data_IF_200368741896
#
_entry.id   IF_200368741896
#
_cell.length_a   1.000
_cell.length_b   1.000
_cell.length_c   1.000
_cell.angle_alpha   90.00
_cell.angle_beta   90.00
_cell.angle_gamma   90.00
#
_symmetry.space_group_name_H-M   'P 1'
#
loop_
_entity.id
_entity.type
_entity.pdbx_description
1 polymer ?
#
# COMPACT_ATOMS: atom_id res chain seq x y z
N UNK A 1 -32.40 -65.79 -21.89
CA UNK A 1 -31.24 -65.81 -23.07
C UNK A 1 -30.25 -65.94 -22.53
N UNK A 2 -29.29 -66.57 -23.08
CA UNK A 2 -28.06 -66.41 -22.88
C UNK A 2 -27.20 -66.51 -21.25
N UNK A 3 -26.72 -67.74 -20.80
CA UNK A 3 -25.40 -67.74 -20.06
C UNK A 3 -24.00 -67.24 -20.64
N UNK A 4 -23.29 -66.92 -19.99
CA UNK A 4 -22.01 -67.37 -19.66
C UNK A 4 -20.93 -67.10 -18.89
N UNK A 5 -20.48 -67.80 -17.50
CA UNK A 5 -19.60 -67.66 -17.05
C UNK A 5 -18.26 -68.32 -18.28
N UNK A 6 -16.89 -67.41 -17.98
CA UNK A 6 -15.32 -67.47 -18.31
C UNK A 6 -14.72 -67.47 -17.42
N UNK A 7 -13.74 -68.37 -16.81
CA UNK A 7 -12.96 -68.54 -15.64
C UNK A 7 -11.48 -68.21 -16.31
N UNK A 8 -10.62 -67.85 -15.20
CA UNK A 8 -9.12 -67.83 -14.99
C UNK A 8 -8.59 -66.94 -15.68
N UNK A 9 -7.82 -65.95 -15.00
CA UNK A 9 -6.27 -66.19 -14.48
C UNK A 9 -5.75 -65.42 -13.45
N UNK A 10 -5.35 -66.00 -11.93
CA UNK A 10 -4.94 -64.63 -11.43
C UNK A 10 -2.90 -65.08 -11.33
N UNK A 11 -2.79 -63.71 -11.84
CA UNK A 11 -1.13 -63.71 -11.47
C UNK A 11 -0.03 -64.35 -10.42
N UNK A 12 1.13 -64.74 -11.13
CA UNK A 12 1.50 -65.07 -10.24
C UNK A 12 2.37 -64.21 -8.98
N UNK A 13 2.64 -64.85 -7.93
CA UNK A 13 3.06 -64.13 -6.85
C UNK A 13 4.52 -64.56 -6.71
N UNK A 14 5.54 -63.85 -6.89
CA UNK A 14 6.91 -63.57 -6.34
C UNK A 14 7.17 -64.01 -5.23
N UNK A 15 7.69 -65.15 -4.48
CA UNK A 15 8.03 -64.90 -2.94
C UNK A 15 8.78 -64.49 -2.68
N UNK A 16 8.43 -63.55 -1.51
CA UNK A 16 9.75 -62.55 -1.13
C UNK A 16 8.51 -61.51 0.10
N UNK A 17 7.89 -62.37 0.48
CA UNK A 17 7.14 -61.15 2.28
C UNK A 17 7.74 -61.93 3.02
N UNK A 18 8.57 -61.39 3.60
CA UNK A 18 8.44 -60.85 5.76
C UNK A 18 8.50 -59.52 5.86
N UNK A 19 7.53 -59.02 6.21
CA UNK A 19 7.08 -58.67 7.70
C UNK A 19 7.19 -57.20 7.84
N UNK A 20 5.76 -56.51 8.15
CA UNK A 20 5.96 -55.17 8.27
C UNK A 20 3.66 -55.12 8.63
N UNK A 21 3.75 -55.17 9.86
CA UNK A 21 2.45 -54.71 10.02
C UNK A 21 2.10 -53.42 9.45
N UNK A 22 0.57 -53.18 9.22
CA UNK A 22 0.11 -51.64 8.57
C UNK A 22 0.18 -51.00 9.92
N UNK A 23 0.95 -49.68 9.41
CA UNK A 23 0.99 -48.61 10.45
C UNK A 23 -0.42 -48.13 10.64
N UNK A 24 -1.13 -48.07 11.21
CA UNK A 24 -2.41 -47.21 11.26
C UNK A 24 -2.11 -45.55 10.44
N UNK A 25 -2.88 -44.94 9.81
CA UNK A 25 -2.43 -43.97 8.69
C UNK A 25 -2.09 -42.97 9.66
N UNK A 26 -1.16 -42.26 9.62
CA UNK A 26 -0.89 -41.13 10.94
C UNK A 26 -1.96 -40.06 10.45
N UNK A 27 -2.77 -39.62 11.72
CA UNK A 27 -3.76 -38.40 11.49
C UNK A 27 -3.49 -37.45 10.42
N UNK A 28 -4.41 -36.70 9.64
CA UNK A 28 -3.55 -35.79 9.12
C UNK A 28 -3.09 -34.44 10.16
N UNK A 29 -2.03 -33.88 9.69
CA UNK A 29 -1.89 -33.04 10.30
C UNK A 29 -2.52 -32.15 9.98
N UNK A 30 -2.82 -30.85 11.28
CA UNK A 30 -4.53 -30.19 11.75
C UNK A 30 -4.31 -29.43 10.81
N UNK A 31 -4.99 -28.77 10.13
CA UNK A 31 -5.31 -27.37 9.65
C UNK A 31 -5.27 -26.41 10.07
N UNK A 32 -3.76 -25.92 9.66
CA UNK A 32 -3.26 -24.78 10.79
C UNK A 32 -3.90 -23.67 9.42
N UNK A 33 -4.23 -22.42 9.88
CA UNK A 33 -5.04 -21.41 9.12
C UNK A 33 -3.91 -21.47 7.47
N UNK A 34 -4.14 -21.39 6.52
CA UNK A 34 -3.65 -22.06 5.25
C UNK A 34 -3.39 -20.74 5.08
N UNK A 35 -1.65 -20.17 5.16
CA UNK A 35 -1.02 -18.82 4.43
C UNK A 35 -1.80 -18.58 3.59
N UNK A 36 -2.23 -17.36 3.14
CA UNK A 36 -2.60 -16.61 1.58
C UNK A 36 -1.18 -16.69 0.80
N UNK A 37 -1.30 -16.72 -0.41
CA UNK A 37 -0.29 -16.47 -0.97
C UNK A 37 -0.54 -15.52 -2.24
N UNK A 38 0.16 -14.39 -2.70
CA UNK A 38 -0.20 -13.33 -3.43
C UNK A 38 -0.94 -13.63 -4.18
N UNK A 39 -1.63 -15.05 -4.92
CA UNK A 39 -2.52 -14.54 -5.91
C UNK A 39 -3.80 -15.13 -4.71
N UNK A 40 -4.10 -15.51 -3.89
CA UNK A 40 -5.07 -16.07 -3.27
C UNK A 40 -5.21 -14.32 -1.98
N UNK A 41 -4.09 -13.66 -1.59
CA UNK A 41 -4.03 -12.63 -1.31
C UNK A 41 -4.96 -11.46 -1.87
N UNK A 42 -4.84 -11.42 -3.32
CA UNK A 42 -5.52 -10.84 -3.98
C UNK A 42 -7.42 -10.95 -4.84
N UNK A 43 -6.98 -12.09 -5.15
CA UNK A 43 -8.61 -12.53 -4.94
C UNK A 43 -9.02 -12.20 -3.68
N UNK A 44 -8.85 -12.79 -2.85
CA UNK A 44 -9.19 -12.52 -1.54
C UNK A 44 -10.06 -10.53 -0.95
N UNK A 45 -8.62 -9.87 -1.43
CA UNK A 45 -9.31 -8.30 -1.60
C UNK A 45 -9.94 -7.58 -2.08
N UNK A 46 -9.82 -8.14 -3.74
CA UNK A 46 -10.96 -7.68 -4.64
C UNK A 46 -12.54 -8.72 -3.88
N UNK A 47 -12.64 -9.35 -3.41
CA UNK A 47 -13.93 -10.00 -2.91
C UNK A 47 -14.34 -9.14 -1.95
N UNK A 48 -13.27 -9.11 -0.84
CA UNK A 48 -13.25 -7.86 0.96
C UNK A 48 -14.25 -6.99 -0.17
N UNK A 49 -13.38 -5.95 -0.95
CA UNK A 49 -14.04 -4.79 -1.50
C UNK A 49 -15.39 -4.82 -2.16
N UNK A 50 -15.62 -6.13 -2.99
CA UNK A 50 -16.95 -6.01 -3.63
C UNK A 50 -17.92 -6.00 -2.56
N UNK A 51 -17.44 -6.81 -1.58
CA UNK A 51 -18.59 -6.83 -0.58
C UNK A 51 -18.91 -5.41 0.60
N UNK A 52 -18.14 -4.79 0.65
CA UNK A 52 -17.92 -3.48 1.17
C UNK A 52 -18.84 -2.58 0.32
N UNK A 53 -18.02 -2.62 -1.17
CA UNK A 53 -18.79 -1.44 -1.87
C UNK A 53 -20.30 -1.96 -1.98
N UNK A 54 -20.54 -2.97 -2.09
CA UNK A 54 -22.32 -3.61 -2.12
C UNK A 54 -23.13 -3.69 -0.78
N UNK A 55 -22.29 -3.41 -0.33
CA UNK A 55 -22.67 -3.45 1.75
C UNK A 55 -23.35 -4.97 1.83
N UNK A 56 -22.42 -5.76 1.04
CA UNK A 56 -23.07 -7.30 0.66
C UNK A 56 -22.40 -7.93 1.82
N UNK A 57 -23.31 -9.19 2.86
CA UNK A 57 -22.25 -10.35 3.65
C UNK A 57 -21.29 -10.07 4.36
N UNK A 58 -21.71 -8.68 5.25
CA UNK A 58 -20.36 -7.90 5.97
C UNK A 58 -19.66 -8.74 6.95
N UNK A 59 -20.26 -10.00 7.30
CA UNK A 59 -19.69 -10.75 8.17
C UNK A 59 -18.31 -11.50 7.85
N UNK A 60 -18.69 -11.84 6.11
CA UNK A 60 -17.53 -12.76 5.37
C UNK A 60 -16.60 -11.55 5.24
N UNK A 61 -17.30 -10.62 4.56
CA UNK A 61 -16.12 -9.33 4.69
C UNK A 61 -15.32 -9.04 5.87
N UNK A 62 -15.65 -9.17 7.23
CA UNK A 62 -14.71 -9.08 8.25
C UNK A 62 -14.21 -10.32 8.46
N UNK A 63 -14.08 -11.55 8.45
CA UNK A 63 -13.51 -12.01 8.03
C UNK A 63 -12.26 -12.08 7.41
N UNK A 64 -12.77 -12.12 5.96
CA UNK A 64 -11.45 -11.74 4.98
C UNK A 64 -10.49 -10.28 5.38
N UNK A 65 -11.26 -9.85 5.62
CA UNK A 65 -10.01 -8.61 6.20
C UNK A 65 -9.19 -8.47 7.27
N UNK A 66 -10.02 -9.33 8.12
CA UNK A 66 -9.21 -9.61 9.70
C UNK A 66 -7.82 -10.73 8.89
N UNK A 67 -8.43 -11.40 7.81
CA UNK A 67 -7.25 -12.18 7.26
C UNK A 67 -5.90 -11.16 6.62
N UNK A 68 -7.03 -10.21 5.53
CA UNK A 68 -5.98 -9.87 4.87
C UNK A 68 -4.73 -8.70 5.33
N UNK A 69 -4.95 -8.11 6.82
CA UNK A 69 -4.35 -7.77 7.51
C UNK A 69 -3.62 -8.48 8.44
N UNK A 70 -3.73 -9.38 8.54
CA UNK A 70 -2.93 -10.25 9.15
C UNK A 70 -1.67 -11.00 8.43
N UNK A 71 -2.11 -11.35 7.01
CA UNK A 71 -1.17 -11.47 5.99
C UNK A 71 -0.05 -10.63 5.17
N UNK A 72 -0.86 -9.25 5.02
CA UNK A 72 -0.08 -8.67 4.19
C UNK A 72 1.12 -8.33 4.69
N UNK A 73 1.82 -8.32 5.98
CA UNK A 73 3.38 -7.70 6.39
C UNK A 73 4.20 -9.04 6.33
N UNK A 74 3.71 -10.20 5.79
CA UNK A 74 4.45 -12.05 5.73
C UNK A 74 4.55 -11.62 4.39
N UNK A 75 3.62 -11.52 3.26
CA UNK A 75 3.76 -11.72 2.11
C UNK A 75 4.64 -10.27 1.80
N UNK A 76 4.74 -9.09 1.96
CA UNK A 76 5.92 -7.84 1.55
C UNK A 76 6.62 -8.59 2.07
N UNK A 77 6.96 -8.75 3.33
CA UNK A 77 8.51 -9.42 3.98
C UNK A 77 8.68 -10.96 2.97
N UNK A 78 8.21 -11.59 2.22
CA UNK A 78 8.33 -12.78 1.13
C UNK A 78 8.66 -12.35 0.08
N UNK A 79 8.63 -11.22 -0.52
CA UNK A 79 8.85 -10.44 -1.68
C UNK A 79 7.55 -11.31 -2.66
N UNK A 80 6.36 -11.24 -2.35
CA UNK A 80 5.23 -11.73 -3.08
C UNK A 80 4.34 -10.79 -4.10
N UNK A 81 5.45 -9.37 -3.44
CA UNK A 81 4.75 -8.30 -4.22
C UNK A 81 5.80 -7.44 -4.46
N UNK A 82 5.90 -6.97 -5.72
CA UNK A 82 6.62 -5.79 -5.86
C UNK A 82 5.94 -4.28 -5.98
N UNK A 83 6.75 -3.02 -6.27
CA UNK A 83 5.92 -1.85 -5.48
C UNK A 83 5.00 -1.27 -5.81
N UNK A 84 4.91 -1.72 -7.89
CA UNK A 84 3.66 -0.86 -8.48
C UNK A 84 2.14 -1.73 -7.59
N UNK A 85 2.48 -3.35 -7.45
CA UNK A 85 1.31 -4.20 -7.50
C UNK A 85 0.83 -3.49 -6.16
N UNK A 86 1.72 -2.91 -5.10
CA UNK A 86 1.27 -2.25 -3.67
C UNK A 86 0.70 -0.90 -3.71
N UNK A 87 1.19 -0.60 -5.21
CA UNK A 87 0.43 1.14 -5.23
C UNK A 87 -0.94 0.77 -5.86
N UNK A 88 -0.97 -0.15 -6.53
CA UNK A 88 -2.25 -0.16 -7.16
C UNK A 88 -3.33 -0.91 -5.97
N UNK A 89 -2.75 -1.83 -5.44
CA UNK A 89 -3.71 -2.52 -4.04
C UNK A 89 -4.16 -1.14 -2.99
N UNK A 90 -2.89 -0.24 -2.87
CA UNK A 90 -3.17 1.17 -1.67
C UNK A 90 -4.52 1.77 -2.89
N UNK A 91 -4.42 2.09 -4.23
CA UNK A 91 -5.46 2.85 -4.95
C UNK A 91 -6.48 2.00 -4.54
N UNK A 92 -6.81 0.95 -4.64
CA UNK A 92 -8.48 0.72 -4.75
C UNK A 92 -8.57 0.33 -3.72
N UNK A 93 -7.78 0.54 -2.48
CA UNK A 93 -8.37 0.81 -0.85
C UNK A 93 -8.42 1.57 -0.80
N UNK A 94 -7.84 2.68 -1.23
CA UNK A 94 -8.24 4.13 -1.19
C UNK A 94 -9.33 4.87 -1.24
N UNK A 95 -9.83 4.50 -3.14
CA UNK A 95 -11.11 4.43 -3.44
C UNK A 95 -12.22 3.91 -2.82
N UNK A 96 -11.66 2.65 -1.89
CA UNK A 96 -13.34 2.07 -1.13
C UNK A 96 -13.32 2.91 -0.05
N UNK A 97 -12.70 3.41 0.33
CA UNK A 97 -12.79 4.64 1.89
C UNK A 97 -13.70 5.78 1.39
N UNK A 98 -12.99 6.35 0.48
CA UNK A 98 -13.65 7.23 -0.21
C UNK A 98 -15.18 6.48 -0.80
N UNK A 99 -15.46 5.47 -1.42
CA UNK A 99 -16.75 5.09 -1.96
C UNK A 99 -17.67 4.67 -0.79
N UNK A 100 -17.04 4.59 0.56
CA UNK A 100 -18.05 3.83 1.52
C UNK A 100 -18.36 5.49 2.14
N UNK A 101 -17.58 6.55 1.87
CA UNK A 101 -17.83 7.68 2.64
C UNK A 101 -18.21 9.18 1.92
N UNK A 102 -18.98 8.62 0.56
CA UNK A 102 -18.83 9.94 -0.36
C UNK A 102 -17.88 10.81 -0.24
N UNK A 103 -16.90 10.29 -0.24
CA UNK A 103 -15.46 11.56 -0.49
C UNK A 103 -14.99 11.58 0.83
N UNK A 104 -15.25 10.95 1.27
CA UNK A 104 -15.00 11.79 3.39
C UNK A 104 -15.66 12.68 3.60
N UNK A 105 -16.69 12.86 2.78
CA UNK A 105 -18.11 14.28 3.27
C UNK A 105 -19.01 13.12 4.75
N UNK A 106 -19.11 12.34 4.37
CA UNK A 106 -20.39 11.72 5.52
C UNK A 106 -19.39 11.16 6.58
N UNK A 107 -20.19 11.56 7.89
CA UNK A 107 -19.81 11.06 9.19
C UNK A 107 -20.25 9.57 9.68
N UNK A 108 -19.93 9.55 10.51
CA UNK A 108 -20.25 7.85 10.97
C UNK A 108 -22.02 7.66 11.56
N UNK A 109 -22.43 9.21 12.01
CA UNK A 109 -23.69 9.42 12.54
C UNK A 109 -24.60 9.64 11.46
N UNK A 110 -24.17 9.66 10.24
CA UNK A 110 -25.13 10.45 8.70
C UNK A 110 -25.15 8.89 8.07
N UNK A 111 -24.90 7.61 8.59
CA UNK A 111 -24.47 6.47 7.77
C UNK A 111 -25.10 5.40 8.72
N UNK A 112 -25.95 4.57 7.51
CA UNK A 112 -26.40 3.41 8.30
C UNK A 112 -25.70 2.10 9.02
N UNK A 113 -26.19 1.61 9.91
CA UNK A 113 -25.51 0.57 10.73
C UNK A 113 -24.75 -0.44 9.90
N UNK A 114 -25.07 -0.56 8.83
CA UNK A 114 -24.20 -1.22 7.66
C UNK A 114 -23.51 -0.76 6.59
N UNK A 115 -23.35 0.80 6.44
CA UNK A 115 -22.99 1.34 5.57
C UNK A 115 -21.57 1.78 6.78
N UNK A 116 -21.94 2.15 8.15
CA UNK A 116 -20.96 2.09 8.87
C UNK A 116 -20.27 1.58 9.31
N UNK A 117 -20.43 0.04 9.43
CA UNK A 117 -19.85 -1.46 9.45
C UNK A 117 -18.53 -1.44 8.17
N UNK A 118 -19.21 -1.20 6.71
CA UNK A 118 -18.23 -1.65 5.63
C UNK A 118 -17.24 -0.58 5.42
N UNK A 119 -17.83 1.40 5.94
CA UNK A 119 -16.54 2.02 5.94
C UNK A 119 -15.31 1.96 7.01
N UNK A 120 -16.14 1.11 7.91
CA UNK A 120 -15.17 1.11 9.03
C UNK A 120 -14.37 -0.45 8.50
N UNK A 121 -14.63 -1.15 7.52
CA UNK A 121 -13.77 -2.16 6.78
C UNK A 121 -12.67 -1.73 5.93
N UNK A 122 -13.32 -0.44 5.30
CA UNK A 122 -12.72 -0.24 4.13
C UNK A 122 -11.30 0.45 5.02
N UNK A 123 -11.66 1.02 6.16
CA UNK A 123 -10.20 2.05 7.17
C UNK A 123 -9.82 0.97 7.49
N UNK A 124 -10.58 -0.19 8.03
CA UNK A 124 -9.47 -1.15 8.33
C UNK A 124 -8.34 -1.48 7.67
N UNK A 125 -8.82 -2.02 6.24
CA UNK A 125 -7.80 -2.29 5.21
C UNK A 125 -6.82 -0.93 4.99
N UNK A 126 -7.04 0.01 4.99
CA UNK A 126 -6.28 1.24 4.83
C UNK A 126 -5.12 1.06 6.11
N UNK A 127 -5.40 1.14 7.01
CA UNK A 127 -4.52 0.98 8.23
C UNK A 127 -3.69 -0.02 8.35
N UNK A 128 -4.29 -0.88 8.34
CA UNK A 128 -3.69 -2.25 8.30
C UNK A 128 -2.32 -2.56 7.22
N UNK A 129 -2.65 -2.29 5.94
CA UNK A 129 -1.78 -1.75 4.55
C UNK A 129 -0.44 -0.80 4.80
N UNK A 130 -1.01 0.21 5.72
CA UNK A 130 0.17 1.19 5.93
C UNK A 130 1.50 0.83 7.13
N UNK A 131 0.44 -0.21 8.23
CA UNK A 131 1.22 -0.96 9.07
C UNK A 131 2.28 -2.00 8.65
N UNK A 132 1.27 -2.87 7.94
CA UNK A 132 2.01 -4.05 6.95
C UNK A 132 3.19 -3.09 6.35
N UNK A 133 3.34 -2.04 5.66
CA UNK A 133 4.87 -1.65 4.56
C UNK A 133 5.46 -1.06 6.03
N UNK A 134 4.83 -0.24 7.26
CA UNK A 134 5.88 0.12 7.77
C UNK A 134 6.98 -1.35 8.68
N UNK A 135 5.55 -2.06 9.21
CA UNK A 135 6.76 -3.23 9.69
C UNK A 135 7.37 -4.39 8.75
N UNK A 136 8.28 -3.70 7.57
CA UNK A 136 8.68 -4.46 6.62
C UNK A 136 9.96 -3.55 6.19
N UNK A 137 10.50 -3.11 7.26
CA UNK A 137 11.80 -2.05 7.15
C UNK A 137 13.45 -2.57 6.03
N UNK A 138 12.99 -3.99 5.73
CA UNK A 138 14.01 -4.51 5.16
C UNK A 138 13.71 -4.52 3.51
N UNK A 139 12.54 -4.19 3.52
CA UNK A 139 12.09 -4.36 2.17
C UNK A 139 11.83 -2.40 1.71
N UNK A 140 12.65 -1.73 1.90
CA UNK A 140 12.76 0.06 2.03
C UNK A 140 12.46 0.37 0.25
N UNK A 141 13.28 -0.55 -0.47
CA UNK A 141 13.29 -0.01 -2.09
C UNK A 141 11.59 -0.47 -2.45
N UNK A 142 11.25 -1.24 -2.08
CA UNK A 142 9.59 -1.69 -2.04
C UNK A 142 8.63 -1.38 -1.85
N UNK A 143 8.85 -0.80 -0.72
CA UNK A 143 7.89 -0.41 0.38
C UNK A 143 8.09 1.05 0.63
N UNK A 144 8.53 1.56 0.08
CA UNK A 144 8.92 3.59 0.20
C UNK A 144 7.94 4.26 -0.52
N UNK A 145 7.76 3.93 -1.95
CA UNK A 145 7.08 4.36 -2.79
C UNK A 145 5.61 3.97 -2.52
N UNK A 146 4.83 3.12 -2.29
CA UNK A 146 3.20 2.46 -2.07
C UNK A 146 3.46 3.77 -0.62
N UNK A 147 4.27 3.31 0.25
CA UNK A 147 4.69 4.06 1.81
C UNK A 147 3.89 6.18 1.80
N UNK A 148 4.99 6.37 0.68
CA UNK A 148 4.70 7.51 -0.04
C UNK A 148 3.69 8.02 -0.48
N UNK A 149 3.03 7.47 -1.62
CA UNK A 149 1.35 7.23 -1.65
C UNK A 149 0.29 7.31 -0.24
N UNK A 150 0.56 6.84 0.40
CA UNK A 150 -0.27 6.31 1.51
C UNK A 150 -0.15 8.02 2.31
N UNK A 151 0.91 8.32 2.38
CA UNK A 151 1.32 9.32 3.49
C UNK A 151 0.83 10.48 2.72
N UNK A 152 0.80 10.71 1.20
CA UNK A 152 0.52 11.39 0.48
C UNK A 152 -1.06 11.93 0.68
N UNK A 153 -1.60 10.78 0.22
CA UNK A 153 -3.20 10.83 0.52
C UNK A 153 -4.08 10.81 2.43
N UNK A 154 -3.00 10.47 3.15
CA UNK A 154 -3.39 11.12 4.37
C UNK A 154 -3.31 12.49 4.87
N UNK A 155 -2.18 13.06 4.45
CA UNK A 155 -1.72 14.40 4.46
C UNK A 155 -2.90 14.89 3.31
N UNK A 156 -3.25 15.11 2.72
CA UNK A 156 -4.55 15.34 1.82
C UNK A 156 -5.68 15.52 2.35
N UNK A 157 -5.88 14.42 3.00
CA UNK A 157 -7.27 13.99 3.47
C UNK A 157 -6.94 13.37 4.80
N UNK A 158 -6.92 14.48 5.67
CA UNK A 158 -6.67 14.53 7.21
C UNK A 158 -7.90 13.98 8.11
N UNK A 159 -9.17 13.60 7.65
CA UNK A 159 -10.53 13.45 7.80
C UNK A 159 -10.68 11.71 7.80
N UNK A 160 -9.81 11.32 6.93
CA UNK A 160 -9.13 9.66 6.52
C UNK A 160 -8.89 9.20 7.83
N UNK A 161 -8.12 10.16 8.86
CA UNK A 161 -7.82 9.84 9.95
C UNK A 161 -8.84 9.95 11.22
N UNK A 162 -10.03 10.19 11.03
CA UNK A 162 -10.83 10.10 12.40
C UNK A 162 -11.17 8.86 12.46
N UNK A 163 -11.49 7.63 11.87
CA UNK A 163 -11.69 6.73 11.78
C UNK A 163 -10.82 5.92 12.88
N UNK A 164 -11.74 5.21 13.58
CA UNK A 164 -11.02 4.26 14.89
C UNK A 164 -10.34 3.58 14.07
N UNK A 165 -9.97 2.76 13.24
CA UNK A 165 -9.34 2.36 12.79
C UNK A 165 -8.09 2.38 12.63
N UNK A 166 -7.56 3.53 12.88
CA UNK A 166 -6.11 4.51 12.57
C UNK A 166 -5.55 4.12 14.21
N UNK A 167 -6.51 4.34 15.37
CA UNK A 167 -6.00 4.19 16.82
C UNK A 167 -6.32 3.09 17.18
N UNK A 168 -7.08 2.27 16.40
CA UNK A 168 -6.63 0.24 17.34
C UNK A 168 -5.73 0.15 16.73
N UNK A 169 -4.41 0.75 16.11
CA UNK A 169 -3.00 0.27 15.68
C UNK A 169 -2.24 0.89 16.62
N UNK A 170 -2.18 0.83 18.27
CA UNK A 170 -0.94 1.51 18.72
C UNK A 170 0.31 1.68 17.64
N UNK A 171 1.05 0.46 17.08
CA UNK A 171 1.84 0.51 16.78
C UNK A 171 2.62 1.31 15.39
N UNK A 172 1.42 1.88 14.31
CA UNK A 172 1.56 2.26 13.38
C UNK A 172 2.38 3.89 14.06
N UNK A 173 1.90 4.59 14.56
CA UNK A 173 2.74 5.82 14.62
C UNK A 173 4.03 5.77 15.15
N UNK A 174 4.66 5.00 15.97
CA UNK A 174 6.06 4.55 16.44
C UNK A 174 6.63 4.24 15.15
N UNK A 175 6.00 3.02 14.82
CA UNK A 175 6.61 2.58 13.32
C UNK A 175 6.80 3.49 12.01
N UNK A 176 5.71 4.51 11.88
CA UNK A 176 6.01 5.71 11.15
C UNK A 176 7.49 6.51 11.64
N UNK A 177 7.50 7.00 12.88
CA UNK A 177 8.30 8.01 13.19
C UNK A 177 9.66 7.28 13.32
N UNK A 178 9.88 6.00 14.23
CA UNK A 178 11.29 5.49 13.21
C UNK A 178 11.92 5.00 11.64
N UNK A 179 11.05 4.84 11.27
CA UNK A 179 11.20 5.07 9.85
C UNK A 179 11.89 6.35 9.09
N UNK A 180 11.23 7.62 9.82
CA UNK A 180 11.37 8.79 9.28
C UNK A 180 12.36 9.20 9.81
N UNK A 181 12.79 8.76 11.17
CA UNK A 181 14.09 8.78 11.87
C UNK A 181 15.42 7.95 10.61
N UNK A 182 15.29 7.06 10.47
CA UNK A 182 15.70 6.24 9.90
C UNK A 182 16.16 7.23 8.52
N UNK A 183 15.67 7.76 7.86
CA UNK A 183 15.42 8.53 6.41
C UNK A 183 16.31 9.80 7.01
N UNK A 184 15.83 9.92 8.29
CA UNK A 184 16.87 11.25 8.58
C UNK A 184 18.40 11.55 8.87
N UNK A 185 18.56 9.89 9.29
CA UNK A 185 20.05 10.12 10.04
C UNK A 185 20.96 9.35 8.25
N UNK A 186 20.40 9.19 7.23
CA UNK A 186 20.68 9.03 6.11
C UNK A 186 21.42 10.48 5.59
N UNK A 187 22.55 10.01 4.76
CA UNK A 187 23.31 11.69 4.72
C UNK A 187 22.62 12.44 3.78
N UNK A 188 22.42 13.89 3.96
CA UNK A 188 21.44 14.80 3.19
C UNK A 188 21.95 14.26 2.03
N UNK A 189 20.94 13.91 0.74
CA UNK A 189 20.89 14.24 -0.51
C UNK A 189 22.00 15.59 -0.76
N UNK A 190 23.14 15.28 -1.62
CA UNK A 190 24.24 16.15 -2.28
C UNK A 190 22.97 17.45 -2.24
N UNK A 191 23.48 18.70 -2.64
CA UNK A 191 22.88 19.79 -2.30
C UNK A 191 21.78 20.00 -3.53
N UNK A 192 22.23 19.63 -4.65
CA UNK A 192 20.69 19.21 -5.79
C UNK A 192 19.12 18.51 -5.01
N UNK A 193 19.27 17.99 -3.75
CA UNK A 193 18.01 17.72 -3.35
C UNK A 193 16.98 18.50 -4.17
N UNK A 194 16.89 19.91 -3.56
CA UNK A 194 16.04 20.62 -4.53
C UNK A 194 15.73 21.19 -5.16
N UNK A 195 16.51 20.40 -6.38
CA UNK A 195 16.76 20.62 -7.67
C UNK A 195 15.90 19.37 -8.06
N UNK A 196 15.51 18.19 -7.53
CA UNK A 196 14.39 17.57 -8.34
C UNK A 196 12.93 17.77 -7.11
N UNK A 197 13.09 18.56 -6.28
CA UNK A 197 11.61 18.80 -5.81
C UNK A 197 10.47 18.62 -6.79
N UNK A 198 10.39 18.83 -8.03
CA UNK A 198 9.27 19.21 -8.77
C UNK A 198 9.20 17.88 -9.99
N UNK A 199 10.47 17.34 -10.18
CA UNK A 199 10.41 16.21 -10.96
C UNK A 199 9.31 15.15 -10.61
N UNK A 200 8.60 14.44 -11.04
CA UNK A 200 7.85 13.06 -10.97
C UNK A 200 8.46 11.60 -10.55
N UNK A 201 8.43 11.20 -9.59
CA UNK A 201 8.57 9.96 -9.46
C UNK A 201 8.05 9.24 -10.08
N UNK A 202 8.26 8.01 -10.74
CA UNK A 202 7.61 6.61 -11.48
C UNK A 202 5.98 6.63 -10.31
N UNK A 203 5.68 6.63 -9.63
CA UNK A 203 4.84 6.50 -8.93
C UNK A 203 3.66 7.88 -8.83
N UNK A 204 4.30 9.06 -9.18
CA UNK A 204 3.63 10.03 -9.63
C UNK A 204 3.33 10.03 -10.67
N UNK A 205 3.67 10.14 -11.77
CA UNK A 205 3.30 9.81 -13.12
C UNK A 205 2.15 8.57 -13.81
N UNK A 206 2.37 7.41 -12.73
CA UNK A 206 1.24 6.51 -13.01
C UNK A 206 0.13 6.83 -12.18
N UNK A 207 0.37 8.11 -10.56
CA UNK A 207 -1.18 8.33 -10.45
C UNK A 207 -1.71 9.44 -10.72
N UNK A 208 -1.16 9.83 -11.95
CA UNK A 208 -1.74 11.56 -12.94
C UNK A 208 -3.24 11.37 -12.88
N UNK A 209 -3.78 12.07 -12.32
CA UNK A 209 -5.44 11.85 -12.73
C UNK A 209 -5.91 11.33 -11.97
N UNK A 210 -5.52 10.23 -10.63
CA UNK A 210 -6.36 9.88 -9.74
C UNK A 210 -6.72 10.75 -8.54
N UNK A 211 -8.16 11.05 -8.56
CA UNK A 211 -8.53 12.17 -7.64
C UNK A 211 -8.42 11.95 -6.15
N UNK A 212 -8.12 11.08 -5.66
CA UNK A 212 -8.04 11.41 -4.30
C UNK A 212 -6.12 11.92 -3.97
N UNK A 213 -5.74 11.78 -4.88
CA UNK A 213 -4.05 12.50 -5.22
C UNK A 213 -3.77 13.56 -5.75
N UNK A 214 -4.82 13.69 -6.47
CA UNK A 214 -4.53 15.15 -7.55
C UNK A 214 -3.93 16.39 -7.36
N UNK A 215 -4.60 16.58 -5.90
CA UNK A 215 -4.50 18.30 -5.32
C UNK A 215 -2.86 18.18 -5.07
N UNK A 216 -1.92 17.66 -4.92
CA UNK A 216 -0.84 17.64 -4.90
C UNK A 216 0.27 17.26 -5.78
N UNK A 217 -0.54 16.79 -6.78
CA UNK A 217 0.44 16.80 -8.17
C UNK A 217 0.33 18.17 -8.67
N UNK A 218 0.38 19.17 -8.25
CA UNK A 218 -0.25 20.25 -8.58
C UNK A 218 1.54 20.84 -8.63
N UNK A 219 2.17 21.02 -7.90
CA UNK A 219 3.54 20.69 -7.63
C UNK A 219 4.46 20.50 -8.40
N UNK A 220 4.25 19.20 -9.14
CA UNK A 220 5.41 18.55 -9.85
C UNK A 220 4.90 18.89 -11.60
N UNK A 221 6.15 18.87 -12.36
CA UNK A 221 6.72 18.85 -13.28
C UNK A 221 6.10 18.06 -14.17
N UNK A 222 5.29 17.18 -14.22
CA UNK A 222 4.88 16.23 -15.73
C UNK A 222 5.82 16.44 -16.94
N UNK A 223 6.79 15.06 -17.64
CA UNK A 223 6.91 15.48 -18.97
C UNK A 223 5.61 15.64 -19.43
N UNK A 224 6.13 16.31 -20.99
CA UNK A 224 4.68 16.91 -21.63
C UNK A 224 4.09 15.37 -22.68
N UNK A 225 3.14 14.43 -22.10
CA UNK A 225 2.90 13.58 -22.97
C UNK A 225 2.05 14.11 -24.13
N UNK A 226 1.97 15.41 -24.46
CA UNK A 226 1.29 16.09 -25.17
C UNK A 226 2.45 15.71 -26.87
N UNK A 227 2.85 14.26 -26.91
CA UNK A 227 3.78 14.12 -28.39
C UNK A 227 2.36 13.57 -29.19
N UNK A 228 1.08 13.51 -28.62
CA UNK A 228 0.36 12.56 -29.41
C UNK A 228 -0.55 14.11 -29.93
N UNK A 229 -0.79 14.99 -30.10
CA UNK A 229 -1.29 16.52 -30.12
C UNK A 229 -0.13 17.04 -31.74
N UNK A 230 0.99 16.24 -31.66
CA UNK A 230 1.57 16.56 -32.87
C UNK A 230 1.62 16.56 -34.48
N UNK A 231 0.01 15.88 -34.63
CA UNK A 231 -0.38 14.82 -35.51
C UNK A 231 -1.59 16.49 -36.20
N UNK A 232 -1.11 17.98 -36.28
CA UNK A 232 -2.06 18.12 -37.13
C UNK A 232 -2.67 19.68 -36.65
N UNK A 233 -1.41 20.52 -35.90
CA UNK A 233 -1.88 22.07 -35.82
C UNK A 233 -2.48 22.91 -34.75
N UNK A 234 -1.66 23.59 -34.47
CA UNK A 234 -1.78 24.84 -33.51
C UNK A 234 -2.10 24.22 -31.89
N UNK A 235 -0.90 24.52 -31.35
CA UNK A 235 -1.06 25.11 -29.94
C UNK A 235 -2.18 26.23 -29.67
N UNK A 236 -2.86 26.67 -28.84
CA UNK A 236 -3.56 27.30 -28.33
C UNK A 236 -2.19 28.71 -27.79
N UNK A 237 -2.26 29.64 -28.18
CA UNK A 237 -1.47 30.44 -28.13
C UNK A 237 -1.16 30.83 -26.53
N UNK A 238 -0.36 30.70 -25.84
CA UNK A 238 0.26 30.88 -24.70
C UNK A 238 0.86 32.18 -25.04
N UNK A 239 0.91 33.42 -24.00
CA UNK A 239 0.94 34.32 -23.56
C UNK A 239 2.53 34.34 -23.96
N UNK A 240 3.58 34.88 -24.49
CA UNK A 240 5.10 34.39 -24.47
C UNK A 240 5.22 35.49 -23.15
N UNK A 241 5.63 35.06 -21.72
CA UNK A 241 5.49 35.92 -20.73
C UNK A 241 6.34 35.09 -19.47
N UNK A 242 7.73 35.14 -19.11
CA UNK A 242 8.52 34.61 -18.18
C UNK A 242 9.51 33.50 -18.44
N UNK A 243 10.14 33.86 -19.43
CA UNK A 243 12.12 33.33 -19.27
C UNK A 243 12.27 33.73 -17.76
N UNK A 244 11.97 33.03 -17.05
CA UNK A 244 13.05 32.53 -15.68
C UNK A 244 12.88 31.50 -15.04
N UNK A 245 13.12 30.23 -15.52
CA UNK A 245 13.07 28.84 -15.69
C UNK A 245 15.00 28.25 -14.96
N UNK A 246 14.66 27.95 -14.00
CA UNK A 246 15.96 27.34 -13.80
C UNK A 246 16.63 26.44 -14.37
N UNK A 247 17.91 25.53 -14.89
CA UNK A 247 18.29 24.45 -15.50
C UNK A 247 17.21 23.65 -15.63
N UNK A 248 16.77 23.17 -17.03
CA UNK A 248 15.57 22.35 -17.23
C UNK A 248 16.62 20.80 -16.98
N UNK A 249 16.22 20.44 -15.39
CA UNK A 249 16.16 19.08 -15.12
C UNK A 249 15.31 18.01 -15.91
N UNK A 250 16.14 17.68 -16.71
CA UNK A 250 15.27 16.55 -17.28
C UNK A 250 14.43 15.74 -16.43
N UNK A 251 13.26 15.33 -16.91
CA UNK A 251 12.43 14.51 -16.29
C UNK A 251 13.07 12.61 -16.58
N UNK A 252 13.96 12.48 -17.59
CA UNK A 252 14.61 11.22 -18.16
C UNK A 252 15.63 10.71 -16.84
N UNK A 253 15.87 12.24 -16.03
CA UNK A 253 17.28 11.64 -15.32
C UNK A 253 16.90 10.73 -14.09
N UNK A 254 15.80 10.78 -13.49
CA UNK A 254 15.66 9.89 -12.40
C UNK A 254 15.07 8.35 -13.19
N UNK A 255 14.70 8.32 -14.24
CA UNK A 255 14.42 6.69 -14.35
C UNK A 255 15.76 5.93 -14.65
N UNK A 256 16.74 6.22 -14.71
CA UNK A 256 17.96 6.06 -15.18
C UNK A 256 19.02 5.95 -13.96
N UNK A 257 18.58 6.26 -12.75
CA UNK A 257 19.39 6.66 -11.64
C UNK A 257 18.43 6.25 -10.17
N UNK A 258 18.71 4.53 -10.51
CA UNK A 258 17.92 4.46 -8.93
C UNK A 258 18.12 5.11 -7.36
N UNK A 259 19.36 5.17 -7.19
CA UNK A 259 19.55 5.92 -5.77
C UNK A 259 19.35 7.26 -5.96
N UNK A 260 19.43 8.18 -6.78
CA UNK A 260 18.77 9.42 -6.65
C UNK A 260 17.37 9.13 -6.63
N UNK A 261 16.31 8.65 -7.36
CA UNK A 261 15.09 8.31 -6.95
C UNK A 261 14.54 7.58 -5.55
N UNK A 262 15.85 7.16 -4.73
CA UNK A 262 14.93 6.41 -3.30
C UNK A 262 15.81 7.72 -2.95
N UNK A 263 16.84 8.98 -2.91
CA UNK A 263 16.60 9.85 -2.22
C UNK A 263 15.73 11.15 -1.98
N UNK A 264 15.49 11.15 -3.20
CA UNK A 264 13.94 12.14 -3.53
C UNK A 264 12.75 11.62 -2.77
N UNK A 265 12.72 10.18 -2.94
CA UNK A 265 11.26 9.42 -2.25
C UNK A 265 11.48 9.84 -0.94
N UNK A 266 12.84 9.55 -0.07
CA UNK A 266 12.98 9.62 1.50
C UNK A 266 13.14 10.98 1.47
N UNK A 267 13.40 11.90 1.10
CA UNK A 267 13.05 13.92 1.11
C UNK A 267 11.59 14.07 1.09
N UNK A 268 11.19 13.57 0.50
CA UNK A 268 9.18 13.50 0.13
C UNK A 268 8.66 13.13 1.29
N UNK A 269 9.37 11.67 1.83
CA UNK A 269 8.58 11.16 2.70
C UNK A 269 8.64 11.93 4.52
N UNK A 270 10.06 12.42 4.30
CA UNK A 270 10.48 13.58 5.36
C UNK A 270 9.30 14.31 5.13
N UNK A 271 9.27 15.04 4.51
CA UNK A 271 8.62 16.22 4.22
C UNK A 271 7.13 16.07 4.19
N UNK A 272 6.67 14.91 4.17
CA UNK A 272 5.38 14.28 3.89
C UNK A 272 4.94 14.28 5.91
N UNK A 273 5.86 13.63 6.12
CA UNK A 273 6.24 13.59 7.91
C UNK A 273 5.90 14.71 8.96
N UNK A 274 6.56 15.35 8.22
CA UNK A 274 6.30 16.89 8.86
C UNK A 274 5.41 17.72 8.93
N UNK A 275 4.71 17.63 7.31
CA UNK A 275 3.25 17.73 7.19
C UNK A 275 1.82 17.22 8.13
N UNK A 276 2.23 15.91 8.02
CA UNK A 276 1.36 14.97 9.08
C UNK A 276 1.77 15.48 10.45
N UNK A 277 2.82 15.94 10.77
CA UNK A 277 3.00 16.12 12.17
C UNK A 277 2.31 17.91 12.49
N UNK A 278 2.04 18.31 11.62
CA UNK A 278 1.87 20.08 11.38
C UNK A 278 0.31 19.77 11.92
N UNK A 279 -0.48 18.59 10.92
CA UNK A 279 -1.86 18.38 11.12
C UNK A 279 -2.14 17.84 12.08
N UNK A 280 -1.79 16.43 12.76
CA UNK A 280 -2.07 15.66 13.61
C UNK A 280 -0.94 15.24 14.57
N UNK A 281 -0.82 16.52 15.22
CA UNK A 281 0.01 16.97 16.31
C UNK A 281 -0.17 15.51 17.73
N UNK A 282 -0.99 15.26 17.20
CA UNK A 282 -1.80 14.05 18.10
C UNK A 282 -1.13 12.61 18.16
N UNK A 283 -0.84 12.30 16.90
CA UNK A 283 -0.14 11.16 16.10
C UNK A 283 1.11 10.73 16.24
N UNK A 284 1.84 12.18 15.51
CA UNK A 284 2.93 12.15 15.35
C UNK A 284 4.08 13.59 15.71
N UNK A 285 5.16 13.79 16.09
CA UNK A 285 5.46 15.27 16.33
C UNK A 285 7.16 14.77 15.82
N UNK A 286 7.58 16.11 15.57
CA UNK A 286 9.07 16.38 15.10
C UNK A 286 9.51 17.68 15.77
N UNK A 287 10.77 17.44 15.95
CA UNK A 287 11.88 18.74 16.56
C UNK A 287 13.25 18.68 15.02
N UNK A 288 13.22 19.91 14.58
CA UNK A 288 15.00 20.16 14.12
C UNK A 288 15.37 20.54 14.94
N UNK A 289 16.88 19.95 14.67
CA UNK A 289 18.38 20.35 15.13
C UNK A 289 18.76 21.77 14.07
N UNK A 290 19.59 22.30 14.43
CA UNK A 290 20.35 23.20 14.20
C UNK A 290 21.11 23.15 12.63
N UNK A 291 21.59 21.72 12.29
CA UNK A 291 21.91 20.63 11.11
C UNK A 291 20.79 20.88 10.51
N UNK A 292 19.48 20.97 10.60
CA UNK A 292 18.32 20.22 9.49
C UNK A 292 18.32 19.05 9.70
N UNK A 293 18.73 18.43 10.86
CA UNK A 293 18.06 17.02 10.62
C UNK A 293 16.58 16.74 11.79
N UNK A 294 16.26 16.46 11.55
CA UNK A 294 14.61 16.37 11.99
C UNK A 294 14.57 14.89 12.66
N UNK A 295 14.29 14.76 13.62
CA UNK A 295 13.76 13.28 14.37
C UNK A 295 12.51 13.58 15.11
N UNK A 296 11.42 12.43 14.80
CA UNK A 296 10.08 12.37 15.07
C UNK A 296 9.78 11.38 15.95
N UNK A 297 9.00 11.49 16.34
CA UNK A 297 8.44 10.96 17.80
C UNK A 297 6.86 10.45 17.90
N UNK A 298 6.36 9.38 18.40
CA UNK A 298 4.93 9.62 18.41
C UNK A 298 4.63 8.60 19.71
N UNK A 299 3.93 8.70 20.60
CA UNK A 299 3.43 7.97 21.68
C UNK A 299 2.66 6.69 21.00
N UNK A 300 2.71 5.79 21.79
CA UNK A 300 1.96 4.34 21.47
C UNK A 300 0.44 4.90 21.87
N UNK A 301 -0.54 4.82 21.24
CA UNK A 301 -2.13 4.87 21.54
C UNK A 301 -2.34 4.10 22.85
N UNK A 302 -2.75 4.34 23.91
CA UNK A 302 -2.48 3.80 25.13
C UNK A 302 -1.64 4.34 25.64
N UNK A 303 -0.78 5.18 26.48
CA UNK A 303 -0.15 5.92 27.33
C UNK A 303 -0.65 7.24 28.06
N UNK A 304 -1.90 7.06 28.23
CA UNK A 304 -2.59 8.36 28.87
C UNK A 304 -3.38 7.64 29.81
#
# INVERSE_FOLDING_TARGET
MFHSSRDSRPLPVLPGAAGRPPTPPAPTAANGPTRLDAHSYTSELIRALHLIHTVEDLDTATTIVNTLNSSLTTLIATDSFDSMTLIKMACVVMWAVHSTTEGLTLTEDTLSADERRAAALAQSLAAGAVLALLLSPRRATVTLAPLKVWLWWVVSHPAALAAAAWSQRPALWPALAQLLDSLSAAPPPAAHAYTYETVPLPEDEELLGFQPLEAMCKGLRFPNHAAWDTYGGRLPDLDEQEDLSPPEVSTVCLSNEPELEQKVRAHRLLQLGRRLADLRPDLITYTEAEDGAASFSAAAAGAL
#
